data_IF_146850088055
#
_entry.id   IF_146850088055
#
_cell.length_a   1.000
_cell.length_b   1.000
_cell.length_c   1.000
_cell.angle_alpha   90.00
_cell.angle_beta   90.00
_cell.angle_gamma   90.00
#
_symmetry.space_group_name_H-M   'P 1'
#
loop_
_entity.id
_entity.type
_entity.pdbx_description
1 polymer ?
#
# COMPACT_ATOMS: atom_id res chain seq x y z
N UNK A 1 1.29 -28.82 -21.99
CA UNK A 1 0.61 -27.91 -21.63
C UNK A 1 1.30 -26.74 -20.68
N UNK A 2 1.96 -25.87 -21.69
CA UNK A 2 2.94 -24.48 -20.68
C UNK A 2 2.48 -24.08 -19.88
N UNK A 3 2.11 -24.26 -18.83
CA UNK A 3 1.77 -23.05 -17.38
C UNK A 3 2.85 -22.48 -17.29
N UNK A 4 2.84 -21.32 -17.92
CA UNK A 4 4.00 -20.37 -17.77
C UNK A 4 3.34 -19.08 -16.61
N UNK A 5 2.56 -19.08 -16.26
CA UNK A 5 2.76 -17.84 -14.85
C UNK A 5 3.48 -17.04 -14.92
N UNK A 6 3.50 -15.92 -15.38
CA UNK A 6 4.53 -14.64 -15.68
C UNK A 6 4.61 -14.03 -14.76
N UNK A 7 5.73 -13.13 -13.76
CA UNK A 7 5.75 -12.52 -12.73
C UNK A 7 4.42 -11.40 -12.38
N UNK A 8 3.21 -11.09 -13.53
CA UNK A 8 2.42 -10.67 -13.30
C UNK A 8 0.83 -11.03 -13.22
N UNK A 9 0.90 -12.57 -13.11
CA UNK A 9 -0.02 -13.36 -12.50
C UNK A 9 -0.01 -13.57 -11.05
N UNK A 10 1.16 -13.19 -10.77
CA UNK A 10 1.35 -13.29 -9.22
C UNK A 10 0.08 -12.21 -8.11
N UNK A 11 -0.57 -13.28 -7.50
CA UNK A 11 -1.44 -12.23 -6.11
C UNK A 11 -0.47 -10.98 -5.95
N UNK A 12 0.89 -11.16 -5.47
CA UNK A 12 1.86 -10.26 -4.80
C UNK A 12 1.68 -8.48 -5.79
N UNK A 13 1.80 -9.19 -6.65
CA UNK A 13 2.25 -7.93 -7.76
C UNK A 13 1.12 -7.29 -8.27
N UNK A 14 -0.07 -7.88 -8.53
CA UNK A 14 -1.57 -7.28 -8.62
C UNK A 14 -1.72 -6.67 -7.25
N UNK A 15 -1.59 -6.83 -5.94
CA UNK A 15 -1.64 -6.17 -5.24
C UNK A 15 -0.63 -4.95 -5.03
N UNK A 16 0.19 -5.09 -4.80
CA UNK A 16 1.20 -3.93 -5.62
C UNK A 16 0.60 -2.54 -6.33
N UNK A 17 0.54 -3.28 -7.58
CA UNK A 17 -0.20 -2.40 -8.20
C UNK A 17 -1.20 -1.68 -7.44
N UNK A 18 -2.08 -2.22 -7.27
CA UNK A 18 -3.18 -1.69 -6.46
C UNK A 18 -2.65 -0.43 -5.26
N UNK A 19 -1.32 -0.59 -4.50
CA UNK A 19 -0.86 -0.36 -3.76
C UNK A 19 -0.41 1.39 -3.87
N UNK A 20 -0.09 1.57 -5.57
CA UNK A 20 0.67 2.43 -6.35
C UNK A 20 -0.41 3.39 -6.86
N UNK A 21 -2.02 2.59 -7.02
CA UNK A 21 -2.54 3.38 -7.79
C UNK A 21 -3.15 4.98 -7.04
N UNK A 22 -3.25 5.70 -7.71
CA UNK A 22 -3.20 7.50 -6.99
C UNK A 22 -4.81 7.35 -6.44
N UNK A 23 -4.87 7.40 -5.21
CA UNK A 23 -5.70 8.40 -4.63
C UNK A 23 -5.82 9.13 -3.47
N UNK A 24 -6.73 9.99 -3.53
CA UNK A 24 -6.74 11.15 -2.43
C UNK A 24 -7.89 11.30 -1.49
N UNK A 25 -8.99 10.38 -1.38
CA UNK A 25 -9.71 9.95 -0.62
C UNK A 25 -9.49 10.12 0.88
N UNK A 26 -8.38 10.28 1.21
CA UNK A 26 -8.06 10.26 2.98
C UNK A 26 -7.21 11.47 2.84
N UNK A 27 -6.62 12.28 1.98
CA UNK A 27 -5.63 13.23 2.09
C UNK A 27 -6.27 14.35 3.00
N UNK A 28 -6.86 14.68 2.73
CA UNK A 28 -7.82 16.16 4.33
C UNK A 28 -7.34 15.31 5.55
N UNK A 29 -7.74 14.12 5.71
CA UNK A 29 -7.71 13.41 7.26
C UNK A 29 -6.29 12.99 7.47
N UNK A 30 -5.50 13.08 6.69
CA UNK A 30 -4.19 13.21 6.88
C UNK A 30 -3.31 14.26 7.02
N UNK A 31 -3.60 14.94 6.00
CA UNK A 31 -3.10 16.34 6.23
C UNK A 31 -3.89 16.94 7.28
N UNK A 32 -4.80 16.67 8.32
CA UNK A 32 -5.22 17.07 10.01
C UNK A 32 -4.67 16.65 10.92
N UNK A 33 -3.77 15.28 10.71
CA UNK A 33 -2.43 15.47 11.71
C UNK A 33 -1.50 15.52 12.27
N UNK A 34 -1.49 16.46 13.40
CA UNK A 34 -0.63 17.66 13.34
C UNK A 34 1.18 16.92 13.19
N UNK A 35 1.79 15.89 13.43
CA UNK A 35 2.50 15.11 12.81
C UNK A 35 3.73 15.23 11.84
N UNK A 36 2.43 15.08 11.10
CA UNK A 36 2.68 14.89 8.95
C UNK A 36 2.67 16.07 8.27
N UNK A 37 1.52 16.79 9.09
CA UNK A 37 0.44 18.09 8.05
C UNK A 37 1.33 18.70 7.33
N UNK A 38 2.62 19.20 7.64
CA UNK A 38 3.91 20.15 6.96
C UNK A 38 4.44 19.37 6.15
N UNK A 39 4.67 17.49 5.77
CA UNK A 39 5.21 17.18 4.94
C UNK A 39 3.90 16.51 3.89
N UNK A 40 4.23 16.92 3.05
CA UNK A 40 3.48 16.53 2.12
C UNK A 40 3.60 15.13 1.25
N UNK A 41 4.36 14.56 1.49
CA UNK A 41 4.83 13.19 1.11
C UNK A 41 4.54 12.29 1.94
N UNK A 42 4.37 12.47 3.38
CA UNK A 42 3.91 12.13 4.56
C UNK A 42 2.36 11.73 3.88
N UNK A 43 1.80 12.98 4.57
CA UNK A 43 0.45 12.95 3.80
C UNK A 43 -0.15 11.96 2.95
N UNK A 44 0.68 11.94 1.85
CA UNK A 44 0.35 11.13 0.67
C UNK A 44 0.46 9.73 0.74
N UNK A 45 1.63 9.28 1.48
CA UNK A 45 1.78 7.74 2.07
C UNK A 45 0.78 7.14 2.89
N UNK A 46 0.36 8.04 4.07
CA UNK A 46 -0.79 8.11 4.79
C UNK A 46 -1.93 8.33 4.13
N UNK A 47 -2.38 8.37 3.21
CA UNK A 47 -3.43 8.68 2.43
C UNK A 47 -3.74 7.43 1.73
N UNK A 48 -2.91 7.10 0.98
CA UNK A 48 -2.44 5.47 0.63
C UNK A 48 -2.35 4.61 1.41
N UNK A 49 -1.83 4.83 2.50
CA UNK A 49 -1.73 3.61 3.47
C UNK A 49 -3.38 3.28 3.94
N UNK A 50 -3.90 4.28 4.06
CA UNK A 50 -5.81 4.00 4.55
C UNK A 50 -6.17 3.53 3.46
N UNK A 51 -6.14 3.63 2.36
CA UNK A 51 -6.93 3.38 1.21
C UNK A 51 -6.09 1.95 1.64
N UNK A 52 -5.82 1.13 0.81
CA UNK A 52 -4.89 0.03 0.67
C UNK A 52 -5.01 -0.76 1.91
N UNK A 53 -4.98 -0.40 3.32
CA UNK A 53 -6.28 -1.08 4.66
C UNK A 53 -7.12 -1.61 4.08
N UNK A 54 -7.90 -0.38 3.49
CA UNK A 54 -9.55 -0.46 3.57
C UNK A 54 -9.88 -1.45 2.35
N UNK A 55 -8.58 -1.33 1.17
CA UNK A 55 -8.88 -2.62 0.27
C UNK A 55 -8.60 -4.20 0.47
N UNK A 56 -7.49 -4.10 1.55
CA UNK A 56 -7.23 -5.29 1.79
C UNK A 56 -8.36 -6.15 2.42
N UNK A 57 -8.89 -4.99 3.83
CA UNK A 57 -10.29 -5.40 4.49
C UNK A 57 -11.06 -6.44 3.83
N UNK A 58 -11.66 -6.19 2.14
CA UNK A 58 -12.34 -6.61 1.67
C UNK A 58 -11.63 -7.62 0.78
N UNK A 59 -10.39 -8.11 0.87
CA UNK A 59 -9.82 -8.83 -0.27
C UNK A 59 -8.97 -10.20 0.75
N UNK A 60 -9.13 -9.60 1.77
CA UNK A 60 -8.15 -10.39 3.00
C UNK A 60 -8.68 -12.00 2.75
N UNK A 61 -10.02 -11.91 2.93
CA UNK A 61 -10.72 -13.39 3.05
C UNK A 61 -10.51 -14.27 1.85
N UNK A 62 -10.24 -13.99 0.70
CA UNK A 62 -9.74 -14.27 -0.84
C UNK A 62 -8.47 -14.87 -0.51
N UNK A 63 -7.41 -15.09 0.34
CA UNK A 63 -5.90 -15.51 0.05
C UNK A 63 -6.14 -16.57 1.71
N UNK A 64 -5.02 -17.49 1.22
CA UNK A 64 -4.80 -18.76 1.78
C UNK A 64 -4.60 -18.26 3.41
N UNK A 65 -3.65 -17.23 3.57
CA UNK A 65 -2.64 -16.57 4.16
C UNK A 65 -3.46 -15.25 5.04
N UNK A 66 -4.55 -14.56 5.23
CA UNK A 66 -5.15 -13.34 5.29
C UNK A 66 -4.08 -12.53 6.13
N UNK A 67 -3.25 -13.15 6.66
CA UNK A 67 -2.30 -11.58 7.14
C UNK A 67 -1.38 -11.62 5.85
N UNK A 68 -1.00 -12.33 5.09
CA UNK A 68 -0.41 -11.82 3.96
C UNK A 68 -0.59 -10.24 3.75
N UNK A 69 -1.95 -9.88 3.20
CA UNK A 69 -1.77 -8.27 2.07
C UNK A 69 -1.44 -7.79 3.24
N UNK A 70 -1.71 -7.95 4.55
CA UNK A 70 -0.86 -6.69 5.67
C UNK A 70 0.34 -6.49 5.68
N UNK A 71 0.79 -8.05 5.66
CA UNK A 71 2.49 -7.98 5.75
C UNK A 71 2.62 -7.38 4.46
N UNK A 72 2.17 -7.33 3.23
CA UNK A 72 2.90 -7.16 2.20
C UNK A 72 2.52 -5.52 2.06
N UNK A 73 1.78 -4.83 2.63
CA UNK A 73 1.40 -3.43 2.85
C UNK A 73 2.57 -2.90 3.57
N UNK A 74 2.75 -3.38 4.80
CA UNK A 74 4.13 -3.13 5.78
C UNK A 74 5.26 -2.98 4.88
N UNK A 75 5.57 -4.04 4.24
CA UNK A 75 6.81 -3.60 3.59
C UNK A 75 6.67 -2.55 2.06
N UNK A 76 5.17 -2.49 1.70
CA UNK A 76 5.70 -1.19 0.36
C UNK A 76 5.52 0.18 1.07
N UNK A 77 4.82 0.41 2.55
CA UNK A 77 5.15 1.30 3.65
C UNK A 77 6.51 2.07 3.62
N UNK A 78 7.28 0.91 4.30
CA UNK A 78 8.84 1.01 4.24
C UNK A 78 9.48 1.53 3.30
N UNK A 79 9.04 0.74 1.90
CA UNK A 79 9.66 1.21 0.65
C UNK A 79 9.65 2.53 0.04
N UNK A 80 8.08 2.75 0.43
CA UNK A 80 7.68 4.17 0.21
C UNK A 80 8.55 5.59 1.08
N UNK A 81 8.91 5.02 2.12
CA UNK A 81 9.30 5.73 3.54
C UNK A 81 10.72 5.78 2.91
N UNK A 82 11.13 5.05 2.61
CA UNK A 82 13.21 5.15 2.66
C UNK A 82 13.06 5.49 0.97
N UNK A 83 12.26 5.83 -0.01
CA UNK A 83 12.20 6.20 -1.04
C UNK A 83 11.90 7.82 -0.48
N UNK A 84 11.08 8.01 0.06
CA UNK A 84 11.08 9.65 0.42
C UNK A 84 12.16 10.30 1.57
N UNK A 85 12.34 9.41 2.51
CA UNK A 85 12.98 9.99 3.55
C UNK A 85 14.65 9.58 3.55
N UNK A 86 14.67 8.89 2.67
CA UNK A 86 16.61 8.49 2.50
C UNK A 86 16.77 7.57 4.19
N UNK A 87 15.41 6.66 4.28
CA UNK A 87 16.07 6.01 5.73
C UNK A 87 16.97 4.98 5.38
N UNK A 88 17.98 4.59 6.16
CA UNK A 88 18.72 3.43 6.09
C UNK A 88 18.62 2.49 6.85
#
# INVERSE_FOLDING_TARGET
MELYATLEDLPSYMLYKKFNEDDSTYYDTCKAEPKINSDENLVKICAKTIKNFKHIEKIKEDYTFKDKPCTDLNYWIREELIKVHHIK
#
